data_IF_112042265575
#
_entry.id   IF_112042265575
#
_cell.length_a   1.000
_cell.length_b   1.000
_cell.length_c   1.000
_cell.angle_alpha   90.00
_cell.angle_beta   90.00
_cell.angle_gamma   90.00
#
_symmetry.space_group_name_H-M   'P 1'
#
loop_
_entity.id
_entity.type
_entity.pdbx_description
1 polymer ?
#
# COMPACT_ATOMS: atom_id res chain seq x y z
N UNK A 1 4.03 10.36 6.30
CA UNK A 1 4.75 9.10 6.26
C UNK A 1 4.28 8.52 5.13
N UNK A 2 4.92 7.75 4.44
CA UNK A 2 4.12 6.73 3.26
C UNK A 2 4.08 5.61 3.62
N UNK A 3 2.82 4.65 3.22
CA UNK A 3 2.76 3.68 3.67
C UNK A 3 3.62 2.12 2.38
N UNK A 4 3.36 1.13 2.00
CA UNK A 4 3.86 0.15 1.41
C UNK A 4 3.20 0.99 -0.25
N UNK A 5 2.60 1.70 -0.70
CA UNK A 5 1.33 1.74 -1.77
C UNK A 5 2.70 2.76 -2.61
N UNK A 6 3.60 3.21 -1.74
CA UNK A 6 4.72 4.26 -2.69
C UNK A 6 5.29 3.74 -3.55
N UNK A 7 5.37 2.05 -3.68
CA UNK A 7 6.27 0.84 -4.23
C UNK A 7 5.67 0.59 -5.49
N UNK A 8 4.02 1.16 -5.84
CA UNK A 8 3.44 0.32 -6.77
C UNK A 8 3.78 1.39 -8.08
N UNK A 9 3.50 0.92 -8.76
CA UNK A 9 3.61 1.62 -10.23
C UNK A 9 2.15 2.22 -10.84
N UNK A 10 1.71 1.83 -10.59
CA UNK A 10 -0.22 2.23 -10.52
C UNK A 10 -0.36 3.45 -10.00
N UNK A 11 -1.00 4.31 -10.75
CA UNK A 11 -1.73 5.63 -9.78
C UNK A 11 -2.39 5.75 -8.76
N UNK A 12 -3.51 5.01 -8.58
CA UNK A 12 -4.37 4.73 -7.90
C UNK A 12 -3.63 4.55 -6.44
N UNK A 13 -3.08 3.51 -6.49
CA UNK A 13 -2.50 2.83 -5.01
C UNK A 13 -1.27 4.50 -4.78
N UNK A 14 -0.41 4.39 -5.56
CA UNK A 14 0.00 6.07 -5.51
C UNK A 14 -0.10 7.05 -4.94
N UNK A 15 -1.49 7.39 -5.43
CA UNK A 15 -2.38 8.22 -4.55
C UNK A 15 -2.64 8.34 -3.17
N UNK A 16 -2.69 7.06 -2.79
CA UNK A 16 -2.82 6.62 -1.29
C UNK A 16 -1.92 6.72 -0.29
N UNK A 17 -0.50 6.64 -1.23
CA UNK A 17 0.75 5.99 -0.19
C UNK A 17 1.10 7.00 0.82
N UNK A 18 0.43 8.27 0.64
CA UNK A 18 0.83 9.42 2.44
C UNK A 18 0.09 9.39 3.07
N UNK A 19 -1.20 8.27 3.11
CA UNK A 19 -2.31 8.50 3.75
C UNK A 19 -1.62 7.28 5.30
N UNK A 20 -2.41 7.82 6.42
CA UNK A 20 -2.33 7.31 7.97
C UNK A 20 -2.58 6.04 7.95
N UNK A 21 -3.07 5.35 7.64
CA UNK A 21 -3.28 3.65 7.55
C UNK A 21 -2.18 3.10 6.44
N UNK A 22 -1.32 2.38 7.25
CA UNK A 22 -1.10 1.10 6.72
C UNK A 22 -1.25 0.25 5.43
N UNK A 23 -1.18 0.86 4.67
CA UNK A 23 -1.84 0.01 3.75
C UNK A 23 -1.01 -0.79 2.77
N UNK A 24 -1.53 -1.71 2.57
CA UNK A 24 -0.48 -2.87 2.12
C UNK A 24 -1.36 -3.24 0.32
N UNK A 25 0.07 -3.25 -0.78
CA UNK A 25 -0.79 -4.03 -1.56
C UNK A 25 -1.28 -5.58 -1.90
N UNK A 26 -2.32 -5.51 -2.85
CA UNK A 26 -2.91 -7.15 -2.43
C UNK A 26 -1.55 -7.79 -3.00
N UNK A 27 -1.35 -9.24 -2.37
CA UNK A 27 -0.33 -10.16 -1.88
C UNK A 27 -0.52 -10.94 -1.32
N UNK A 28 0.43 -11.67 -1.18
CA UNK A 28 0.65 -13.09 -0.45
C UNK A 28 1.39 -12.17 1.42
N UNK A 29 1.99 -10.88 1.25
CA UNK A 29 2.00 -10.10 2.66
C UNK A 29 0.80 -9.45 3.23
N UNK A 30 -0.35 -9.30 2.24
CA UNK A 30 -1.45 -8.50 3.02
C UNK A 30 -1.84 -9.82 4.01
N UNK A 31 -2.31 -10.89 3.11
CA UNK A 31 -3.21 -12.14 3.31
C UNK A 31 -2.37 -12.67 4.73
N UNK A 32 -1.07 -12.58 4.31
CA UNK A 32 -0.57 -13.04 5.96
C UNK A 32 -0.81 -12.52 6.88
N UNK A 33 -0.76 -11.03 7.20
CA UNK A 33 -0.97 -10.19 8.15
C UNK A 33 -2.58 -10.01 8.33
N UNK A 34 -3.48 -10.43 7.68
CA UNK A 34 -4.97 -10.74 7.93
C UNK A 34 -4.95 -11.73 9.30
#
# INVERSE_FOLDING_TARGET
MSNRLINETSPYPLQHADNPVDWYPWGEEALTKA
#
